data_IF_591875430686
#
_entry.id   IF_591875430686
#
_cell.length_a   1.000
_cell.length_b   1.000
_cell.length_c   1.000
_cell.angle_alpha   90.00
_cell.angle_beta   90.00
_cell.angle_gamma   90.00
#
_symmetry.space_group_name_H-M   'P 1'
#
loop_
_entity.id
_entity.type
_entity.pdbx_description
1 polymer ?
#
# COMPACT_ATOMS: atom_id res chain seq x y z
N UNK A 1 -70.90 -15.97 2.88
CA UNK A 1 -69.87 -16.17 2.76
C UNK A 1 -69.24 -16.20 3.51
N UNK A 2 -68.28 -17.72 3.26
CA UNK A 2 -67.09 -18.25 4.19
C UNK A 2 -65.52 -17.67 3.36
N UNK A 3 -65.37 -16.96 4.38
CA UNK A 3 -63.59 -16.60 3.84
C UNK A 3 -63.22 -17.90 4.10
N UNK A 4 -62.52 -18.59 3.36
CA UNK A 4 -61.16 -19.57 3.42
C UNK A 4 -59.92 -19.15 3.57
N UNK A 5 -59.45 -18.89 4.58
CA UNK A 5 -57.93 -18.50 4.42
C UNK A 5 -56.65 -19.75 4.32
N UNK A 6 -56.05 -18.89 3.01
CA UNK A 6 -55.13 -19.66 2.82
C UNK A 6 -54.11 -19.72 3.25
N UNK A 7 -53.15 -20.28 4.21
CA UNK A 7 -52.44 -20.17 4.81
C UNK A 7 -50.96 -20.15 3.73
N UNK A 8 -50.35 -19.16 3.35
CA UNK A 8 -48.83 -19.54 2.61
C UNK A 8 -47.96 -19.92 3.00
N UNK A 9 -47.64 -20.88 3.58
CA UNK A 9 -46.38 -21.81 4.07
C UNK A 9 -45.12 -20.99 3.22
N UNK A 10 -44.53 -20.08 3.43
CA UNK A 10 -43.21 -19.69 2.66
C UNK A 10 -41.69 -21.04 3.71
N UNK A 11 -41.95 -21.50 2.94
CA UNK A 11 -40.87 -22.82 3.84
C UNK A 11 -39.53 -21.86 3.43
N UNK A 12 -38.74 -21.20 4.09
CA UNK A 12 -37.10 -20.70 4.20
C UNK A 12 -36.39 -21.98 4.30
N UNK A 13 -35.69 -22.64 3.65
CA UNK A 13 -34.83 -23.45 3.08
C UNK A 13 -33.78 -22.40 3.72
N UNK A 14 -33.44 -22.93 5.27
CA UNK A 14 -32.14 -22.33 5.43
C UNK A 14 -31.18 -23.48 4.69
N UNK A 15 -30.18 -23.30 4.08
CA UNK A 15 -29.40 -23.91 3.08
C UNK A 15 -28.26 -23.80 3.95
N UNK A 16 -27.76 -24.75 5.08
CA UNK A 16 -26.20 -24.88 5.07
C UNK A 16 -25.72 -24.99 3.79
N UNK A 17 -25.40 -24.85 3.32
CA UNK A 17 -24.37 -24.97 2.25
C UNK A 17 -22.86 -25.57 3.40
N UNK A 18 -23.35 -26.97 3.28
CA UNK A 18 -22.57 -27.34 3.58
C UNK A 18 -20.64 -27.56 3.38
N UNK A 19 -19.72 -27.25 3.42
CA UNK A 19 -18.11 -27.22 3.22
C UNK A 19 -18.28 -28.43 2.98
N UNK A 20 -17.24 -28.33 1.42
CA UNK A 20 -16.65 -29.47 1.07
C UNK A 20 -15.52 -29.73 1.73
N UNK A 21 -15.01 -30.95 2.04
CA UNK A 21 -13.81 -31.62 2.84
C UNK A 21 -12.56 -32.12 1.75
N UNK A 22 -11.47 -32.17 2.06
CA UNK A 22 -10.23 -32.55 1.42
C UNK A 22 -10.19 -33.76 2.55
N UNK A 23 -10.30 -35.11 1.51
CA UNK A 23 -10.41 -36.45 1.86
C UNK A 23 -8.53 -37.11 1.24
N UNK A 24 -8.60 -36.52 0.30
CA UNK A 24 -6.98 -37.10 -0.08
C UNK A 24 -7.04 -38.35 -0.02
N UNK A 25 -7.96 -39.47 -0.40
CA UNK A 25 -7.80 -40.55 -0.50
C UNK A 25 -7.33 -41.20 -1.74
N UNK A 26 -7.34 -40.55 -2.99
CA UNK A 26 -6.90 -41.27 -4.05
C UNK A 26 -5.69 -40.88 -4.17
N UNK A 27 -5.14 -39.13 -4.53
CA UNK A 27 -4.08 -38.91 -4.39
C UNK A 27 -4.22 -37.38 -4.13
N UNK A 28 -2.90 -36.26 -4.29
CA UNK A 28 -2.87 -34.98 -3.88
C UNK A 28 -3.74 -33.86 -5.10
N UNK A 29 -4.10 -34.80 -6.19
CA UNK A 29 -4.45 -33.25 -7.43
C UNK A 29 -5.91 -33.08 -6.78
N UNK A 30 -6.24 -31.94 -6.51
CA UNK A 30 -7.16 -30.53 -6.33
C UNK A 30 -8.38 -31.08 -6.97
N UNK A 31 -8.00 -31.25 -8.72
CA UNK A 31 -8.90 -31.46 -9.54
C UNK A 31 -9.67 -32.87 -9.89
N UNK A 32 -9.34 -33.83 -8.83
CA UNK A 32 -9.66 -35.26 -8.96
C UNK A 32 -10.79 -35.22 -7.94
N UNK A 33 -12.45 -35.40 -8.58
CA UNK A 33 -13.54 -35.12 -7.70
C UNK A 33 -13.15 -36.38 -6.60
N UNK A 34 -12.51 -37.46 -6.66
CA UNK A 34 -12.93 -38.53 -5.97
C UNK A 34 -11.70 -38.31 -4.30
N UNK A 35 -11.50 -37.09 -4.40
CA UNK A 35 -10.29 -36.80 -3.60
C UNK A 35 -11.58 -35.87 -2.05
N UNK A 36 -12.66 -35.35 -2.97
CA UNK A 36 -13.64 -34.60 -1.96
C UNK A 36 -15.22 -35.60 -1.87
N UNK A 37 -15.26 -35.16 -0.29
CA UNK A 37 -16.29 -35.87 0.06
C UNK A 37 -17.66 -36.01 -0.43
N UNK A 38 -18.11 -34.61 -1.00
CA UNK A 38 -19.17 -34.50 -1.85
C UNK A 38 -19.00 -34.87 -3.52
N UNK A 39 -17.34 -35.99 -3.53
CA UNK A 39 -17.01 -36.56 -4.92
C UNK A 39 -17.73 -35.50 -5.99
N UNK A 40 -17.35 -33.75 -6.10
CA UNK A 40 -16.86 -33.02 -7.04
C UNK A 40 -16.02 -31.80 -6.24
N UNK A 41 -15.53 -31.58 -7.66
CA UNK A 41 -14.38 -30.56 -7.64
C UNK A 41 -15.13 -29.10 -6.95
N UNK A 42 -14.46 -28.26 -6.25
CA UNK A 42 -15.05 -27.36 -5.55
C UNK A 42 -15.73 -26.32 -6.65
N UNK A 43 -16.20 -25.09 -6.52
CA UNK A 43 -16.47 -23.90 -7.42
C UNK A 43 -16.38 -22.47 -6.43
N UNK A 44 -17.01 -21.65 -7.25
CA UNK A 44 -17.22 -20.41 -6.67
C UNK A 44 -18.02 -20.37 -5.57
N UNK A 45 -19.13 -21.29 -5.35
CA UNK A 45 -20.35 -21.22 -4.32
C UNK A 45 -20.05 -22.61 -3.45
N UNK A 46 -18.91 -23.40 -3.50
CA UNK A 46 -18.43 -24.34 -2.74
C UNK A 46 -17.31 -23.73 -0.92
N UNK A 47 -18.05 -23.61 0.16
CA UNK A 47 -16.90 -23.74 1.15
C UNK A 47 -16.04 -24.94 1.06
N UNK A 48 -14.63 -24.58 1.17
CA UNK A 48 -13.95 -25.41 1.32
C UNK A 48 -13.28 -25.96 2.66
N UNK A 49 -13.04 -27.25 2.97
CA UNK A 49 -12.37 -26.85 4.08
C UNK A 49 -10.75 -28.37 3.63
N UNK A 50 -9.52 -27.68 4.00
CA UNK A 50 -8.89 -28.57 4.16
C UNK A 50 -7.88 -29.16 5.64
N UNK A 51 -8.83 -30.45 6.38
CA UNK A 51 -8.59 -31.04 7.22
C UNK A 51 -7.04 -31.45 7.97
N UNK A 52 -6.43 -31.71 8.66
CA UNK A 52 -5.17 -32.75 9.28
C UNK A 52 -5.42 -33.77 9.10
N UNK A 53 -4.48 -34.46 8.65
CA UNK A 53 -4.09 -35.61 8.65
C UNK A 53 -4.39 -36.97 7.65
N UNK A 54 -5.07 -36.12 6.92
CA UNK A 54 -5.27 -36.62 5.55
C UNK A 54 -4.19 -37.49 4.57
N UNK A 55 -4.62 -38.69 3.83
CA UNK A 55 -3.61 -39.74 3.19
C UNK A 55 -2.40 -38.89 2.52
N UNK A 56 -3.21 -38.08 1.44
CA UNK A 56 -2.50 -37.05 0.65
C UNK A 56 -3.02 -35.62 1.01
N UNK A 57 -1.50 -35.01 0.79
CA UNK A 57 -2.18 -33.26 0.98
C UNK A 57 -2.62 -32.59 -0.46
N UNK A 58 -3.52 -31.73 -0.64
CA UNK A 58 -4.19 -31.45 -1.82
C UNK A 58 -2.55 -30.44 -2.33
N UNK A 59 -2.89 -30.55 -3.56
CA UNK A 59 -1.97 -29.95 -4.86
C UNK A 59 -3.01 -29.14 -5.66
N UNK A 60 -2.85 -28.25 -5.56
CA UNK A 60 -2.92 -26.90 -7.31
C UNK A 60 -1.94 -27.13 -8.06
N UNK A 61 -1.62 -28.12 -9.02
CA UNK A 61 -0.62 -28.28 -10.37
C UNK A 61 -0.51 -26.95 -11.43
N UNK A 62 0.66 -26.58 -11.99
CA UNK A 62 0.64 -26.01 -12.64
C UNK A 62 -0.41 -25.84 -13.91
N UNK A 63 -0.74 -24.96 -14.21
CA UNK A 63 -1.18 -24.75 -15.71
C UNK A 63 -3.05 -25.59 -14.97
N UNK A 64 -3.59 -25.30 -13.58
CA UNK A 64 -4.65 -25.55 -13.07
C UNK A 64 -5.41 -24.30 -12.63
N UNK A 65 -6.64 -23.69 -12.91
CA UNK A 65 -7.36 -22.80 -12.04
C UNK A 65 -8.42 -23.99 -10.86
N UNK A 66 -7.68 -23.34 -9.98
CA UNK A 66 -8.74 -23.95 -8.74
C UNK A 66 -9.84 -22.94 -8.20
N UNK A 67 -11.07 -22.97 -7.46
CA UNK A 67 -11.65 -21.99 -7.29
C UNK A 67 -12.30 -22.39 -5.67
N UNK A 68 -13.40 -21.62 -4.84
CA UNK A 68 -13.94 -22.13 -3.69
C UNK A 68 -14.47 -20.58 -3.47
N UNK A 69 -15.79 -20.83 -2.81
CA UNK A 69 -16.02 -19.66 -2.28
C UNK A 69 -15.44 -19.19 -0.84
N UNK A 70 -15.41 -20.30 0.27
CA UNK A 70 -14.18 -20.00 1.34
C UNK A 70 -13.37 -20.90 1.29
N UNK A 71 -12.32 -20.64 1.71
CA UNK A 71 -11.53 -21.54 2.26
C UNK A 71 -10.67 -21.43 3.54
N UNK A 72 -10.53 -22.66 4.31
CA UNK A 72 -10.43 -23.12 5.78
C UNK A 72 -9.40 -24.07 5.50
N UNK A 73 -7.82 -23.72 5.70
CA UNK A 73 -6.72 -25.01 5.70
C UNK A 73 -6.35 -25.00 7.58
N UNK A 74 -7.09 -26.26 8.28
CA UNK A 74 -6.70 -26.20 9.68
C UNK A 74 -5.84 -26.60 10.01
N UNK A 75 -5.66 -26.40 11.56
CA UNK A 75 -4.03 -26.59 12.41
C UNK A 75 -3.55 -28.06 11.72
N UNK A 76 -2.56 -28.11 11.00
CA UNK A 76 -1.66 -28.85 11.14
C UNK A 76 -1.74 -29.60 9.47
N UNK A 77 -2.77 -29.24 8.35
CA UNK A 77 -2.90 -29.21 7.32
C UNK A 77 -2.07 -28.24 6.19
N UNK A 78 -2.15 -28.64 5.06
CA UNK A 78 -1.28 -28.17 4.07
C UNK A 78 -1.58 -27.99 2.88
N UNK A 79 -1.93 -27.19 2.25
CA UNK A 79 -2.21 -27.02 0.73
C UNK A 79 -1.14 -26.38 0.00
N UNK A 80 -0.83 -27.31 -1.53
CA UNK A 80 0.28 -26.49 -2.24
C UNK A 80 -0.56 -26.08 -3.65
N UNK A 81 0.13 -25.30 -3.80
CA UNK A 81 0.46 -24.33 -5.30
C UNK A 81 1.20 -24.14 -5.68
N UNK A 82 1.77 -25.02 -7.15
CA UNK A 82 2.36 -24.89 -8.03
C UNK A 82 2.32 -24.21 -9.06
N UNK A 83 3.54 -23.32 -9.29
CA UNK A 83 3.26 -22.65 -10.75
C UNK A 83 5.00 -22.44 -11.52
N UNK A 84 5.14 -23.12 -13.22
CA UNK A 84 5.97 -22.80 -13.75
C UNK A 84 6.15 -21.35 -14.81
N UNK A 85 6.99 -21.20 -15.32
CA UNK A 85 7.44 -20.07 -16.38
C UNK A 85 6.74 -20.12 -17.19
N UNK A 86 6.25 -21.19 -17.81
CA UNK A 86 5.38 -21.58 -19.22
C UNK A 86 3.68 -21.92 -18.69
N UNK A 87 3.65 -22.34 -17.20
CA UNK A 87 2.12 -23.01 -17.31
C UNK A 87 2.17 -22.47 -15.39
N UNK A 88 1.16 -20.83 -15.59
CA UNK A 88 0.61 -20.68 -14.08
C UNK A 88 -0.10 -21.35 -13.92
N UNK A 89 -0.46 -21.21 -12.49
CA UNK A 89 -1.89 -21.55 -11.78
C UNK A 89 -2.36 -20.45 -10.79
N UNK A 90 -3.90 -20.73 -11.13
CA UNK A 90 -4.55 -19.19 -10.15
C UNK A 90 -5.17 -20.27 -9.69
N UNK A 91 -5.57 -19.99 -8.03
CA UNK A 91 -6.78 -19.93 -6.99
C UNK A 91 -7.24 -18.49 -6.72
N UNK A 92 -8.18 -18.95 -6.87
CA UNK A 92 -9.48 -18.17 -6.71
C UNK A 92 -10.00 -18.06 -5.49
N UNK A 93 -10.43 -17.36 -4.55
CA UNK A 93 -11.15 -17.51 -3.46
C UNK A 93 -11.92 -16.65 -3.65
N UNK A 94 -13.63 -16.93 -3.59
CA UNK A 94 -13.94 -15.63 -3.76
C UNK A 94 -15.12 -14.92 -2.72
N UNK A 95 -14.24 -15.63 -1.34
CA UNK A 95 -14.84 -15.22 -0.13
C UNK A 95 -13.75 -14.90 1.09
N UNK A 96 -13.60 -15.52 1.96
CA UNK A 96 -12.86 -15.65 3.03
C UNK A 96 -11.51 -16.77 2.84
N UNK A 97 -10.35 -16.20 3.31
CA UNK A 97 -9.23 -17.07 3.45
C UNK A 97 -9.14 -17.08 4.48
N UNK A 98 -9.02 -18.63 5.33
CA UNK A 98 -8.52 -18.53 6.67
C UNK A 98 -7.74 -20.17 6.71
N UNK A 99 -6.75 -19.62 7.00
CA UNK A 99 -5.37 -20.70 7.21
C UNK A 99 -4.79 -20.79 8.79
N UNK A 100 -4.90 -21.51 9.94
CA UNK A 100 -4.33 -22.10 10.83
C UNK A 100 -3.22 -23.40 10.39
N UNK A 101 -3.03 -23.61 8.94
CA UNK A 101 -2.38 -24.48 8.78
C UNK A 101 -1.05 -23.64 7.50
N UNK A 102 -0.74 -24.50 6.60
CA UNK A 102 0.49 -24.39 5.85
C UNK A 102 -0.18 -24.25 4.69
N UNK A 103 -0.07 -22.76 3.53
CA UNK A 103 -0.26 -22.74 2.09
C UNK A 103 0.89 -22.30 1.43
N UNK A 104 1.72 -23.59 1.00
CA UNK A 104 2.45 -23.50 0.49
C UNK A 104 2.64 -22.75 -1.29
N UNK A 105 2.84 -22.02 -1.58
CA UNK A 105 3.47 -21.61 -3.21
C UNK A 105 4.59 -21.31 -3.54
N UNK A 106 5.24 -22.60 -4.65
CA UNK A 106 6.14 -22.84 -4.80
C UNK A 106 7.09 -21.50 -6.09
N UNK A 107 6.41 -20.67 -6.48
CA UNK A 107 7.16 -20.02 -7.42
C UNK A 107 6.10 -18.17 -7.46
N UNK A 108 6.95 -17.93 -8.13
CA UNK A 108 6.22 -15.99 -8.26
C UNK A 108 5.20 -16.61 -9.59
N UNK A 109 4.75 -17.70 -9.94
CA UNK A 109 3.72 -18.20 -10.76
C UNK A 109 2.46 -18.78 -11.10
N UNK A 110 2.60 -19.06 -9.50
CA UNK A 110 1.41 -19.28 -8.66
C UNK A 110 0.53 -18.28 -8.42
N UNK A 111 -0.37 -18.28 -8.88
CA UNK A 111 -1.44 -16.85 -8.30
C UNK A 111 -2.00 -17.34 -7.60
N UNK A 112 -2.84 -16.05 -6.05
CA UNK A 112 -3.37 -16.62 -5.42
C UNK A 112 -4.49 -15.27 -5.49
N UNK A 113 -5.79 -15.14 -5.75
CA UNK A 113 -6.39 -14.48 -6.06
C UNK A 113 -7.76 -14.32 -5.60
N UNK A 114 -8.01 -13.25 -4.93
CA UNK A 114 -9.46 -12.89 -4.18
C UNK A 114 -10.63 -12.19 -5.53
N UNK A 115 -11.51 -12.94 -5.70
CA UNK A 115 -12.49 -12.74 -6.54
C UNK A 115 -14.24 -12.48 -6.44
N UNK A 116 -14.91 -12.28 -7.10
CA UNK A 116 -16.16 -12.24 -6.12
C UNK A 116 -17.04 -11.16 -5.90
N UNK A 117 -18.06 -11.20 -5.62
CA UNK A 117 -18.99 -10.03 -4.92
C UNK A 117 -19.44 -9.22 -4.08
N UNK A 118 -18.63 -10.36 -2.77
CA UNK A 118 -18.36 -10.06 -1.50
C UNK A 118 -17.37 -9.42 -1.09
N UNK A 119 -17.04 -9.15 0.03
CA UNK A 119 -16.11 -8.75 0.75
C UNK A 119 -15.36 -9.37 1.50
N UNK A 120 -14.15 -9.68 1.58
CA UNK A 120 -13.22 -11.17 2.07
C UNK A 120 -12.54 -10.49 3.25
N UNK A 121 -12.16 -11.77 4.32
CA UNK A 121 -11.13 -11.66 5.04
C UNK A 121 -9.99 -12.69 4.46
N UNK A 122 -8.83 -11.96 4.71
CA UNK A 122 -7.42 -12.57 4.46
C UNK A 122 -6.88 -12.99 6.06
N UNK A 123 -7.26 -14.29 6.55
CA UNK A 123 -6.07 -14.53 7.82
C UNK A 123 -5.16 -15.91 7.25
N UNK A 124 -4.64 -15.40 7.82
CA UNK A 124 -2.79 -16.51 8.35
C UNK A 124 -2.74 -16.05 9.38
N UNK A 125 -2.90 -17.04 10.23
CA UNK A 125 -3.14 -16.91 12.08
C UNK A 125 -1.88 -17.95 12.91
N UNK A 126 -0.60 -18.38 11.86
CA UNK A 126 0.38 -18.69 12.02
C UNK A 126 1.15 -17.53 11.57
N UNK A 127 0.97 -16.92 10.42
CA UNK A 127 1.74 -15.80 9.58
C UNK A 127 3.00 -16.51 9.60
N UNK A 128 2.87 -17.52 8.84
CA UNK A 128 4.30 -18.72 8.30
C UNK A 128 4.70 -18.76 6.95
N UNK A 129 3.07 -18.35 6.01
CA UNK A 129 3.16 -18.43 4.36
C UNK A 129 3.85 -17.15 4.20
N UNK A 130 3.86 -17.66 2.86
CA UNK A 130 4.50 -16.33 1.87
C UNK A 130 3.87 -16.66 0.41
N UNK A 131 2.85 -15.27 0.18
CA UNK A 131 1.84 -15.76 -1.09
C UNK A 131 2.60 -14.64 -2.14
N UNK A 132 3.06 -15.57 -2.66
CA UNK A 132 3.89 -15.57 -4.29
C UNK A 132 3.35 -14.18 -5.19
N UNK A 133 2.17 -14.37 -5.20
CA UNK A 133 1.68 -13.36 -6.31
C UNK A 133 0.39 -13.05 -5.93
N UNK A 134 -0.49 -12.29 -5.45
CA UNK A 134 -1.60 -12.03 -4.52
C UNK A 134 -2.16 -10.84 -5.79
N UNK A 135 -4.17 -10.92 -6.37
CA UNK A 135 -4.89 -10.23 -7.29
C UNK A 135 -5.70 -10.35 -6.48
N UNK A 136 -6.29 -8.73 -6.16
CA UNK A 136 -7.54 -8.50 -6.02
C UNK A 136 -8.32 -8.34 -7.06
N UNK A 137 -8.89 -8.81 -7.40
CA UNK A 137 -10.31 -8.87 -8.61
C UNK A 137 -11.36 -8.87 -8.56
N UNK A 138 -11.70 -8.44 -7.36
CA UNK A 138 -13.20 -8.06 -6.78
C UNK A 138 -14.15 -7.69 -8.05
N UNK A 139 -15.57 -8.00 -8.14
CA UNK A 139 -16.62 -7.78 -9.25
C UNK A 139 -16.64 -6.07 -9.80
N UNK A 140 -16.80 -6.42 -7.97
CA UNK A 140 -17.58 -4.13 -7.63
C UNK A 140 -16.01 -3.45 -7.16
N UNK A 141 -15.79 -2.65 -7.14
CA UNK A 141 -15.00 -1.70 -6.49
C UNK A 141 -15.46 -1.15 -4.91
N UNK A 142 -16.42 -1.56 -4.62
CA UNK A 142 -16.51 -0.82 -3.27
C UNK A 142 -16.49 -2.31 -2.39
N UNK A 143 -16.37 -3.38 -2.86
CA UNK A 143 -15.84 -4.81 -1.82
C UNK A 143 -14.20 -4.61 -1.69
N UNK A 144 -14.14 -4.86 -0.51
CA UNK A 144 -12.98 -4.65 0.40
C UNK A 144 -12.08 -6.64 0.77
N UNK A 145 -11.41 -6.53 0.83
CA UNK A 145 -10.39 -7.68 1.17
C UNK A 145 -9.67 -6.83 2.54
N UNK A 146 -10.31 -7.42 3.66
CA UNK A 146 -9.61 -6.63 4.87
C UNK A 146 -8.24 -7.98 5.03
N UNK A 147 -7.01 -7.46 5.39
CA UNK A 147 -5.90 -8.13 5.77
C UNK A 147 -6.29 -7.95 7.26
N UNK A 148 -6.69 -9.49 8.18
CA UNK A 148 -6.49 -9.51 9.37
C UNK A 148 -5.73 -10.13 10.30
N UNK A 149 -4.35 -10.20 9.55
CA UNK A 149 -3.10 -10.58 10.42
C UNK A 149 -2.08 -10.06 9.69
N UNK A 150 -0.94 -10.92 10.16
CA UNK A 150 0.52 -9.61 9.40
C UNK A 150 0.69 -10.75 8.42
N UNK A 151 0.50 -10.43 7.34
CA UNK A 151 0.86 -11.49 6.22
C UNK A 151 2.20 -10.84 4.84
N UNK A 152 3.14 -12.06 4.90
CA UNK A 152 4.09 -11.77 3.76
C UNK A 152 3.57 -12.07 2.47
N UNK A 153 3.87 -11.05 1.52
CA UNK A 153 3.49 -11.57 0.17
C UNK A 153 5.28 -11.13 -0.43
N UNK A 154 5.30 -11.55 -1.77
CA UNK A 154 6.23 -11.41 -2.49
C UNK A 154 5.85 -9.99 -3.86
N UNK A 155 4.54 -10.30 -4.46
CA UNK A 155 3.73 -9.71 -4.84
C UNK A 155 2.60 -9.29 -4.70
N UNK A 156 1.60 -8.01 -4.36
CA UNK A 156 0.46 -7.63 -4.37
C UNK A 156 -0.17 -6.69 -5.53
N UNK A 157 -1.25 -7.04 -6.25
CA UNK A 157 -1.80 -6.34 -6.77
C UNK A 157 -3.38 -5.88 -6.60
N UNK A 158 -3.81 -4.50 -6.62
CA UNK A 158 -5.61 -4.54 -6.88
C UNK A 158 -5.64 -4.13 -7.88
N UNK A 159 -5.85 -5.44 -8.88
CA UNK A 159 -6.85 -5.01 -10.03
C UNK A 159 -8.10 -4.12 -9.77
N UNK A 160 -8.84 -4.37 -8.64
CA UNK A 160 -10.33 -4.30 -8.79
C UNK A 160 -10.48 -4.43 -7.09
N UNK A 161 -11.27 -3.39 -6.66
CA UNK A 161 -11.48 -3.73 -5.32
C UNK A 161 -10.66 -2.68 -4.31
N UNK A 162 -11.18 -2.95 -2.79
CA UNK A 162 -10.47 -2.47 -1.82
C UNK A 162 -9.48 -3.36 -1.04
N UNK A 163 -8.25 -2.98 -1.40
CA UNK A 163 -7.58 -3.42 -0.53
C UNK A 163 -7.26 -2.83 1.60
N UNK A 164 -7.43 -3.32 2.56
CA UNK A 164 -7.88 -2.70 3.49
C UNK A 164 -6.77 -3.47 4.67
N UNK A 165 -5.78 -3.15 5.67
CA UNK A 165 -5.05 -3.50 6.67
C UNK A 165 -6.12 -3.65 7.84
N UNK A 166 -6.27 -4.35 8.29
CA UNK A 166 -6.41 -4.18 9.98
C UNK A 166 -5.99 -3.56 10.76
N UNK A 167 -6.29 -2.86 12.19
CA UNK A 167 -5.75 -1.81 12.46
C UNK A 167 -4.32 -2.73 13.44
N UNK A 168 -3.24 -2.17 13.58
CA UNK A 168 -2.12 -2.62 14.06
C UNK A 168 -1.42 -3.94 13.60
N UNK A 169 -2.08 -4.30 11.60
CA UNK A 169 -1.57 -5.31 11.45
C UNK A 169 -0.22 -4.47 9.81
N UNK A 170 0.58 -5.72 9.75
CA UNK A 170 1.38 -5.26 9.16
C UNK A 170 1.13 -6.21 7.69
N UNK A 171 1.08 -6.06 6.15
CA UNK A 171 1.38 -6.66 4.98
C UNK A 171 2.68 -6.35 4.73
N UNK A 172 3.78 -7.11 4.59
CA UNK A 172 5.02 -7.44 4.07
C UNK A 172 4.84 -7.46 2.49
N UNK A 173 5.59 -6.85 2.13
CA UNK A 173 5.99 -7.20 0.39
C UNK A 173 7.33 -7.42 0.25
N UNK A 174 7.86 -8.69 0.42
CA UNK A 174 9.52 -9.09 -0.14
C UNK A 174 9.95 -8.91 -1.41
N UNK A 175 8.90 -8.78 -2.67
CA UNK A 175 9.61 -8.95 -3.97
C UNK A 175 10.35 -7.34 -4.14
N UNK A 176 11.11 -7.08 -4.80
CA UNK A 176 11.79 -6.63 -5.33
C UNK A 176 11.88 -5.46 -6.49
N UNK A 177 10.94 -5.58 -6.86
CA UNK A 177 10.57 -5.29 -8.05
C UNK A 177 10.04 -4.28 -8.11
N UNK A 178 9.89 -3.08 -9.43
CA UNK A 178 9.10 -1.83 -9.38
C UNK A 178 7.88 -2.10 -9.30
N UNK A 179 6.94 -2.68 -9.99
CA UNK A 179 5.63 -3.22 -9.40
C UNK A 179 4.93 -4.56 -8.39
N UNK A 180 6.09 -4.01 -7.04
CA UNK A 180 5.82 -5.25 -5.74
C UNK A 180 4.40 -4.89 -5.45
N UNK A 181 4.40 -3.56 -5.34
CA UNK A 181 2.61 -3.25 -4.58
C UNK A 181 2.07 -2.58 -5.68
N UNK A 182 1.19 -2.93 -6.72
CA UNK A 182 0.65 -1.86 -8.04
C UNK A 182 -1.08 -1.93 -7.68
N UNK A 183 -1.33 -0.49 -7.96
CA UNK A 183 -3.03 -0.57 -7.27
C UNK A 183 -3.36 0.15 -9.01
N UNK A 184 -4.26 -0.76 -9.48
CA UNK A 184 -4.51 -0.54 -11.02
C UNK A 184 -5.69 0.04 -11.52
N UNK A 185 -6.64 0.35 -12.14
CA UNK A 185 -7.24 1.40 -12.32
C UNK A 185 -8.73 1.04 -11.76
N UNK A 186 -8.74 0.25 -10.87
CA UNK A 186 -10.05 -0.39 -10.48
C UNK A 186 -9.77 -0.77 -9.00
N UNK A 187 -9.08 -0.76 -8.73
CA UNK A 187 -8.05 -0.95 -7.41
C UNK A 187 -8.05 0.16 -6.45
N UNK A 188 -8.44 0.45 -5.04
CA UNK A 188 -8.24 0.77 -4.21
C UNK A 188 -7.44 0.97 -3.17
N UNK A 189 -6.47 1.47 -2.36
CA UNK A 189 -5.62 1.06 -1.01
C UNK A 189 -6.33 1.95 -0.06
N UNK A 190 -6.20 1.02 1.17
CA UNK A 190 -6.73 1.58 2.26
C UNK A 190 -6.07 1.51 3.47
N UNK A 191 -5.60 2.43 4.15
CA UNK A 191 -5.47 2.75 5.99
C UNK A 191 -5.94 4.04 6.35
N UNK A 192 -6.41 3.31 7.59
CA UNK A 192 -7.45 4.21 8.41
C UNK A 192 -6.59 4.43 10.00
N UNK A 193 -5.72 4.00 10.05
CA UNK A 193 -5.23 4.20 11.56
C UNK A 193 -3.69 3.67 11.79
N UNK A 194 -2.99 3.12 12.82
CA UNK A 194 -2.26 2.25 12.70
C UNK A 194 -1.43 0.87 12.17
N UNK A 195 -1.70 1.03 10.83
CA UNK A 195 -1.25 -0.11 9.79
C UNK A 195 -0.01 0.35 9.36
N UNK A 196 0.91 -0.57 9.05
CA UNK A 196 1.59 -0.87 8.04
C UNK A 196 1.85 -1.22 6.86
N UNK A 197 2.33 -0.99 5.99
CA UNK A 197 2.93 -1.69 4.79
C UNK A 197 4.41 -1.80 4.19
N UNK A 198 4.85 -2.36 4.43
CA UNK A 198 6.12 -2.46 4.27
C UNK A 198 6.95 -3.67 2.99
N UNK A 199 7.24 -2.14 1.85
CA UNK A 199 7.64 -2.98 0.58
C UNK A 199 8.92 -2.89 0.55
N UNK A 200 9.74 -4.09 -0.30
CA UNK A 200 11.17 -4.13 -0.54
C UNK A 200 11.30 -3.57 -1.68
N UNK A 201 9.79 -3.47 -2.67
CA UNK A 201 10.08 -2.87 -4.10
C UNK A 201 9.76 -1.83 -4.05
N UNK A 202 8.91 -1.56 -5.06
CA UNK A 202 7.85 0.00 -5.55
C UNK A 202 6.55 0.28 -5.40
N UNK A 203 6.37 1.29 -5.02
CA UNK A 203 4.58 1.31 -4.73
C UNK A 203 3.87 1.88 -6.20
N UNK A 204 3.52 1.50 -6.34
CA UNK A 204 2.99 1.80 -8.13
C UNK A 204 0.98 2.42 -8.58
N UNK A 205 1.07 3.40 -8.23
CA UNK A 205 -0.48 3.50 -8.52
C UNK A 205 -0.87 4.12 -10.26
N UNK A 206 -1.67 3.41 -10.91
CA UNK A 206 -1.70 3.20 -12.57
C UNK A 206 -2.94 4.26 -12.21
N UNK A 207 -3.30 4.74 -13.41
CA UNK A 207 -4.47 5.05 -14.26
C UNK A 207 -5.32 4.62 -13.63
N UNK A 208 -6.55 5.23 -13.05
CA UNK A 208 -7.55 5.47 -12.36
C UNK A 208 -7.73 4.65 -11.12
N UNK A 209 -6.57 4.54 -10.41
CA UNK A 209 -6.02 3.80 -9.04
C UNK A 209 -6.84 4.87 -7.96
N UNK A 210 -7.16 4.76 -6.93
CA UNK A 210 -7.38 5.14 -5.76
C UNK A 210 -6.43 5.20 -4.27
N UNK A 211 -6.46 6.24 -3.39
CA UNK A 211 -5.62 5.93 -1.96
C UNK A 211 -7.14 6.66 -1.40
N UNK A 212 -7.39 5.87 -0.20
CA UNK A 212 -8.22 6.05 0.63
C UNK A 212 -7.15 5.73 2.33
N UNK A 213 -6.36 6.67 2.46
CA UNK A 213 -5.44 6.60 3.05
C UNK A 213 -5.48 8.14 3.90
N UNK A 214 -6.00 7.72 5.08
CA UNK A 214 -6.27 8.92 6.48
C UNK A 214 -5.30 8.61 7.63
N UNK A 215 -4.63 7.59 7.24
CA UNK A 215 -3.49 7.04 8.65
C UNK A 215 -2.90 5.68 8.13
N UNK A 216 -1.78 5.11 8.73
CA UNK A 216 -1.30 4.09 9.06
C UNK A 216 0.27 4.48 8.14
N UNK A 217 1.73 3.61 7.92
CA UNK A 217 2.83 3.76 7.39
C UNK A 217 2.88 2.56 5.99
N UNK A 218 3.34 3.52 5.27
CA UNK A 218 3.76 2.93 3.91
C UNK A 218 5.46 2.80 3.56
N UNK A 219 6.04 1.84 3.27
CA UNK A 219 7.90 1.66 3.52
C UNK A 219 8.04 0.96 1.85
N UNK A 220 8.88 1.94 1.17
CA UNK A 220 9.32 1.47 0.09
C UNK A 220 10.80 1.74 -0.22
N UNK A 221 11.32 0.71 -0.64
CA UNK A 221 12.98 0.59 -1.21
C UNK A 221 13.08 1.01 -2.51
N UNK A 222 11.90 0.78 -3.30
CA UNK A 222 12.31 1.46 -4.71
C UNK A 222 11.22 2.86 -4.88
N UNK A 223 11.25 2.96 -5.96
CA UNK A 223 10.16 3.82 -6.03
C UNK A 223 9.37 4.10 -5.63
N UNK A 224 8.20 5.39 -5.53
CA UNK A 224 6.92 5.73 -5.28
C UNK A 224 6.72 6.61 -6.51
N UNK A 225 5.66 5.77 -7.01
CA UNK A 225 4.93 6.34 -8.67
C UNK A 225 2.97 6.32 -8.53
N UNK A 226 2.96 7.61 -8.89
CA UNK A 226 1.88 7.45 -9.29
C UNK A 226 1.45 8.07 -10.90
N UNK A 227 0.94 7.23 -11.82
CA UNK A 227 0.72 7.95 -13.31
C UNK A 227 -0.15 8.98 -13.48
N UNK A 228 0.08 9.14 -14.95
CA UNK A 228 -0.90 10.57 -15.06
C UNK A 228 -2.44 10.08 -15.51
N UNK A 229 -3.54 10.77 -15.18
CA UNK A 229 -4.73 10.50 -15.05
C UNK A 229 -5.24 9.90 -13.73
N UNK A 230 -4.43 9.26 -12.66
CA UNK A 230 -5.06 8.56 -11.95
C UNK A 230 -6.57 9.36 -11.83
N UNK A 231 -7.66 8.58 -11.92
CA UNK A 231 -8.67 9.32 -12.02
C UNK A 231 -9.52 10.11 -10.65
N UNK A 232 -9.01 10.03 -10.01
CA UNK A 232 -8.66 10.99 -8.75
C UNK A 232 -7.75 10.98 -8.30
N UNK A 233 -7.22 12.58 -7.77
CA UNK A 233 -6.12 12.85 -7.34
C UNK A 233 -5.67 11.74 -6.61
N UNK A 234 -3.97 11.50 -6.20
CA UNK A 234 -3.85 10.14 -5.16
C UNK A 234 -3.64 11.67 -3.82
N UNK A 235 -4.33 11.75 -3.17
CA UNK A 235 -4.40 12.53 -1.97
C UNK A 235 -4.69 11.59 -0.80
N UNK A 236 -3.37 11.37 0.39
CA UNK A 236 -3.13 11.04 1.41
C UNK A 236 -3.47 12.02 2.35
N UNK A 237 -4.69 11.99 2.72
CA UNK A 237 -4.86 13.21 3.79
C UNK A 237 -4.70 12.59 5.43
N UNK A 238 -3.66 11.54 5.81
CA UNK A 238 -3.16 11.34 6.94
C UNK A 238 -1.95 10.40 6.32
N UNK A 239 -1.44 9.50 7.49
CA UNK A 239 -0.39 8.76 7.26
C UNK A 239 0.86 9.21 6.92
N UNK A 240 1.78 8.01 6.82
CA UNK A 240 3.22 8.59 6.68
C UNK A 240 3.94 7.41 5.19
N UNK A 241 4.53 8.05 4.18
CA UNK A 241 5.53 7.30 3.01
C UNK A 241 6.54 8.08 4.11
N UNK A 242 7.39 6.52 3.61
CA UNK A 242 9.03 6.36 4.04
C UNK A 242 9.40 5.76 2.90
N UNK A 243 10.41 6.62 2.60
CA UNK A 243 11.23 6.56 1.58
C UNK A 243 12.62 5.82 2.27
N UNK A 244 12.80 4.12 2.12
CA UNK A 244 13.95 3.41 2.75
C UNK A 244 14.96 2.90 2.03
N UNK A 245 15.70 1.89 2.36
CA UNK A 245 17.12 1.23 1.09
C UNK A 245 17.92 2.25 1.21
N UNK A 246 18.98 1.59 0.50
CA UNK A 246 19.98 2.34 0.42
C UNK A 246 20.46 2.48 -1.30
N UNK A 247 19.70 2.38 -2.35
CA UNK A 247 19.57 2.89 -3.67
C UNK A 247 19.53 3.76 -3.45
N UNK A 248 19.51 4.92 -5.11
CA UNK A 248 18.61 6.24 -5.20
C UNK A 248 16.89 5.55 -5.52
N UNK A 249 16.16 6.25 -5.27
CA UNK A 249 14.61 6.05 -5.45
C UNK A 249 14.10 7.29 -5.77
N UNK A 250 12.93 7.41 -6.26
CA UNK A 250 12.08 8.82 -6.63
C UNK A 250 10.74 8.93 -6.23
N UNK A 251 10.30 10.01 -5.85
CA UNK A 251 9.03 10.19 -5.89
C UNK A 251 7.99 10.97 -7.16
N UNK A 252 7.64 10.00 -8.17
CA UNK A 252 7.09 10.26 -9.65
C UNK A 252 5.89 10.31 -9.44
N UNK A 253 5.63 11.89 -9.74
CA UNK A 253 4.12 12.30 -9.72
C UNK A 253 4.10 12.72 -11.10
N UNK A 254 3.43 11.55 -11.92
CA UNK A 254 3.22 11.97 -13.53
C UNK A 254 1.93 12.35 -13.32
N UNK A 255 1.46 12.37 -12.46
CA UNK A 255 -0.41 13.12 -12.30
C UNK A 255 -0.56 14.72 -12.75
N UNK A 256 0.76 15.17 -12.77
CA UNK A 256 0.87 16.45 -13.08
C UNK A 256 0.91 17.80 -11.83
N UNK A 257 0.79 17.04 -11.23
CA UNK A 257 1.67 18.12 -9.46
C UNK A 257 -0.29 18.02 -8.86
N UNK A 258 -0.64 16.89 -9.00
CA UNK A 258 -1.89 16.56 -7.67
C UNK A 258 -1.47 15.39 -6.71
N UNK A 259 -0.65 14.72 -6.64
CA UNK A 259 0.46 13.73 -6.06
C UNK A 259 0.38 15.08 -4.40
N UNK A 260 -0.64 14.55 -3.53
CA UNK A 260 -0.21 15.17 -2.07
C UNK A 260 -0.18 14.26 -1.13
N UNK A 261 0.94 14.11 -0.41
CA UNK A 261 1.32 13.15 0.51
C UNK A 261 1.02 13.97 1.81
N UNK A 262 0.62 13.30 2.93
CA UNK A 262 0.38 13.61 4.38
C UNK A 262 2.09 14.13 5.22
N UNK A 263 2.42 12.99 5.62
CA UNK A 263 3.82 13.14 6.00
C UNK A 263 4.61 11.98 4.84
N UNK A 264 6.11 12.92 5.10
CA UNK A 264 7.32 12.28 3.85
C UNK A 264 8.40 12.12 5.05
N UNK A 265 8.70 11.16 4.61
CA UNK A 265 9.94 10.00 6.10
C UNK A 265 10.78 9.57 5.16
N UNK A 266 11.84 10.84 5.45
CA UNK A 266 13.61 10.17 4.57
C UNK A 266 14.09 9.25 4.94
N UNK A 267 14.63 8.19 4.93
CA UNK A 267 15.07 6.99 6.20
C UNK A 267 15.86 6.15 5.49
N UNK A 268 17.09 6.85 4.84
CA UNK A 268 17.80 5.95 3.51
C UNK A 268 19.31 5.53 4.36
N UNK A 269 19.76 4.57 4.40
CA UNK A 269 21.14 4.33 4.74
C UNK A 269 21.96 4.90 4.10
N UNK A 270 21.75 5.17 2.81
CA UNK A 270 22.55 5.66 1.24
C UNK A 270 21.78 5.79 0.38
N UNK A 271 22.34 6.79 -0.57
CA UNK A 271 21.35 6.87 -2.11
C UNK A 271 20.55 8.20 -1.37
N UNK A 272 19.86 8.61 -2.72
CA UNK A 272 19.21 9.85 -2.89
C UNK A 272 17.89 9.61 -3.08
N UNK A 273 16.77 10.20 -2.45
CA UNK A 273 15.36 10.13 -2.87
C UNK A 273 15.32 11.58 -3.58
N UNK A 274 15.15 11.60 -5.18
CA UNK A 274 14.94 12.54 -5.92
C UNK A 274 13.20 12.84 -6.18
N UNK A 275 13.07 13.85 -6.91
CA UNK A 275 11.74 14.33 -6.81
C UNK A 275 11.60 14.24 -8.68
N UNK A 276 10.30 13.74 -9.37
CA UNK A 276 10.51 13.57 -10.89
C UNK A 276 8.89 14.15 -11.19
N UNK A 277 8.40 14.51 -12.14
CA UNK A 277 7.31 14.77 -12.96
C UNK A 277 6.94 16.04 -12.32
N UNK A 278 6.83 16.34 -11.71
CA UNK A 278 6.62 17.74 -10.97
C UNK A 278 6.80 18.10 -9.38
N UNK A 279 6.14 18.88 -9.23
CA UNK A 279 6.67 19.43 -7.48
C UNK A 279 5.92 18.56 -6.74
N UNK A 280 6.45 18.23 -5.93
CA UNK A 280 5.70 17.62 -4.16
C UNK A 280 4.86 18.80 -3.73
N UNK A 281 3.57 18.36 -2.88
CA UNK A 281 2.53 18.98 -1.95
C UNK A 281 2.87 18.21 -0.53
N UNK A 282 2.60 18.71 0.61
CA UNK A 282 3.01 17.99 1.46
C UNK A 282 1.87 18.60 2.31
N UNK A 283 0.95 17.90 2.91
CA UNK A 283 -0.46 18.08 3.76
C UNK A 283 0.30 18.36 5.14
N UNK A 284 1.16 17.53 5.38
CA UNK A 284 1.76 17.36 6.98
C UNK A 284 3.21 17.60 6.57
N UNK A 285 4.10 16.59 7.58
CA UNK A 285 5.33 17.03 7.94
C UNK A 285 6.14 16.18 6.82
N UNK A 286 7.76 16.59 6.66
CA UNK A 286 8.56 16.28 6.09
C UNK A 286 9.89 16.34 7.08
N UNK A 287 10.49 14.88 7.21
CA UNK A 287 11.12 14.22 8.12
C UNK A 287 12.18 13.90 7.60
N UNK A 288 13.81 14.14 7.62
CA UNK A 288 14.88 13.37 7.21
C UNK A 288 15.31 12.99 8.20
N UNK A 289 15.62 11.83 8.23
CA UNK A 289 16.23 11.18 9.77
C UNK A 289 17.75 11.01 9.20
N UNK A 290 17.84 10.28 7.94
CA UNK A 290 19.04 9.68 6.82
C UNK A 290 18.90 9.65 5.68
N UNK A 291 20.51 9.92 4.95
CA UNK A 291 20.31 9.88 3.51
C UNK A 291 20.63 11.08 2.71
N UNK A 292 20.26 11.11 1.49
CA UNK A 292 19.44 12.73 1.13
C UNK A 292 18.16 12.87 0.16
N UNK A 293 17.47 14.20 0.44
CA UNK A 293 16.54 14.13 -0.52
C UNK A 293 16.86 15.33 -0.88
N UNK A 294 16.39 15.40 -1.99
CA UNK A 294 16.57 15.99 -3.52
C UNK A 294 15.75 16.78 -4.55
N UNK A 295 15.56 18.16 -4.72
CA UNK A 295 14.63 18.66 -5.29
C UNK A 295 15.20 18.37 -7.02
N UNK A 296 16.46 17.57 -7.23
CA UNK A 296 17.33 17.02 -8.85
C UNK A 296 15.87 16.14 -8.93
N UNK A 297 15.54 15.90 -9.98
CA UNK A 297 15.27 14.70 -11.22
C UNK A 297 16.07 13.28 -10.80
N UNK A 298 17.09 12.88 -10.44
CA UNK A 298 18.25 12.33 -10.48
C UNK A 298 19.50 12.88 -10.61
N UNK A 299 20.52 12.43 -10.04
CA UNK A 299 22.02 11.99 -9.92
C UNK A 299 22.50 12.96 -11.24
N UNK A 300 21.91 13.40 -12.69
CA UNK A 300 22.27 14.33 -13.38
C UNK A 300 20.99 15.14 -13.74
N UNK A 301 20.92 16.02 -13.35
CA UNK A 301 19.96 16.91 -13.31
C UNK A 301 19.21 17.15 -14.06
N UNK A 302 18.23 16.98 -14.82
CA UNK A 302 17.49 17.64 -16.23
C UNK A 302 16.49 18.95 -16.08
N UNK A 303 15.98 18.58 -14.75
CA UNK A 303 15.20 18.91 -13.83
C UNK A 303 14.76 19.54 -12.69
N UNK A 304 14.40 20.77 -12.32
CA UNK A 304 14.46 20.77 -10.51
C UNK A 304 12.82 21.25 -10.15
N UNK A 305 12.86 20.75 -9.46
CA UNK A 305 11.12 20.63 -8.70
C UNK A 305 11.18 21.62 -7.12
N UNK A 306 9.64 22.12 -7.06
CA UNK A 306 9.98 22.77 -5.82
C UNK A 306 8.85 21.71 -4.36
N UNK A 307 9.30 22.27 -3.39
CA UNK A 307 8.40 21.51 -2.14
C UNK A 307 7.27 22.28 -1.90
N UNK A 308 6.12 22.18 -1.71
CA UNK A 308 4.81 22.92 -0.95
C UNK A 308 4.75 22.01 0.71
N UNK A 309 4.64 22.68 1.26
CA UNK A 309 4.51 22.05 2.63
C UNK A 309 4.10 22.92 3.75
N UNK A 310 2.30 22.27 4.31
CA UNK A 310 1.16 23.17 5.63
C UNK A 310 2.36 22.22 6.85
N UNK A 311 2.69 21.54 6.88
CA UNK A 311 3.48 20.71 8.14
C UNK A 311 4.81 21.78 8.42
N UNK A 312 5.35 20.69 9.11
CA UNK A 312 7.12 21.34 9.54
C UNK A 312 7.64 20.44 8.79
N UNK A 313 8.99 21.05 9.15
CA UNK A 313 10.32 20.62 8.38
C UNK A 313 11.41 20.36 9.33
N UNK A 314 11.59 19.05 9.49
CA UNK A 314 12.64 18.46 10.23
C UNK A 314 13.80 17.67 9.79
N UNK A 315 14.89 18.06 9.85
CA UNK A 315 16.02 17.46 9.35
C UNK A 315 16.92 17.39 10.38
N UNK A 316 17.32 16.09 10.76
CA UNK A 316 18.49 15.21 11.78
C UNK A 316 19.40 15.01 11.67
N UNK A 317 19.62 14.68 10.00
CA UNK A 317 20.74 14.04 9.59
C UNK A 317 22.15 15.55 9.19
N UNK A 318 21.23 16.87 8.90
CA UNK A 318 21.96 18.28 9.06
C UNK A 318 21.87 18.38 7.57
N UNK A 319 22.02 19.57 7.01
CA UNK A 319 21.76 20.17 6.45
C UNK A 319 22.25 20.15 4.62
N UNK A 320 23.29 18.86 5.01
CA UNK A 320 23.57 18.16 3.58
C UNK A 320 22.50 17.01 3.44
N UNK A 321 21.63 16.47 4.36
CA UNK A 321 21.14 16.13 3.95
C UNK A 321 19.72 16.08 2.62
N UNK A 322 19.72 17.22 2.40
CA UNK A 322 18.72 18.14 1.64
C UNK A 322 19.62 18.40 0.16
N UNK A 323 19.22 18.45 -0.78
CA UNK A 323 19.92 19.07 -2.44
C UNK A 323 18.69 19.93 -2.72
N UNK A 324 19.17 20.90 -2.09
CA UNK A 324 18.01 22.06 -2.80
C UNK A 324 18.17 22.71 -4.23
N UNK A 325 19.34 22.57 -4.90
CA UNK A 325 19.76 22.98 -6.09
C UNK A 325 19.20 24.32 -5.90
N UNK A 326 18.07 24.47 -7.20
CA UNK A 326 17.60 25.66 -7.68
C UNK A 326 16.20 25.95 -7.33
N UNK A 327 15.86 24.73 -6.54
CA UNK A 327 14.12 24.59 -6.25
C UNK A 327 13.95 25.48 -4.91
N UNK A 328 12.32 25.79 -4.72
CA UNK A 328 11.82 26.58 -4.06
C UNK A 328 11.25 25.18 -3.34
N UNK A 329 11.61 26.01 -1.55
CA UNK A 329 10.45 25.31 -0.86
C UNK A 329 9.56 26.28 -0.03
N UNK A 330 8.36 26.20 -0.27
CA UNK A 330 7.16 26.76 -0.01
C UNK A 330 6.43 26.48 1.66
N UNK A 331 6.18 27.21 2.39
CA UNK A 331 5.71 26.97 3.61
C UNK A 331 4.01 27.46 3.43
N UNK A 332 3.54 27.00 3.23
CA UNK A 332 1.96 27.32 2.99
C UNK A 332 0.62 26.99 3.46
N UNK A 333 1.26 26.54 5.02
CA UNK A 333 -0.12 26.13 6.04
C UNK A 333 -1.09 27.06 6.48
N UNK A 334 -2.17 26.57 6.41
CA UNK A 334 -3.24 27.89 6.81
C UNK A 334 -4.05 27.39 7.95
N UNK A 335 -3.79 26.39 8.43
CA UNK A 335 -4.61 26.18 9.34
C UNK A 335 -3.68 25.85 10.85
N UNK A 336 -2.63 26.05 10.85
CA UNK A 336 -1.35 25.71 11.64
C UNK A 336 -0.34 26.82 12.17
N UNK A 337 0.57 26.81 12.93
CA UNK A 337 1.95 27.28 12.95
C UNK A 337 2.88 26.34 12.40
N UNK A 338 3.81 26.81 11.60
CA UNK A 338 4.76 25.61 10.97
C UNK A 338 6.22 26.41 11.65
N UNK A 339 6.68 24.90 11.98
CA UNK A 339 8.49 25.35 12.20
C UNK A 339 9.09 24.26 11.18
N UNK A 340 10.23 25.26 11.33
CA UNK A 340 11.62 24.96 10.82
C UNK A 340 12.70 24.70 11.25
N UNK A 341 13.49 23.59 11.68
CA UNK A 341 14.27 23.07 12.57
C UNK A 341 15.89 23.56 11.07
N UNK A 342 16.67 23.46 11.78
CA UNK A 342 18.22 23.43 10.91
C UNK A 342 18.33 22.81 9.59
N UNK A 343 18.07 24.28 8.61
CA UNK A 343 18.26 23.15 7.07
C UNK A 343 19.15 24.60 6.38
N UNK A 344 20.03 23.94 5.46
CA UNK A 344 19.90 25.32 4.35
C UNK A 344 19.01 25.29 2.83
N UNK A 345 18.22 26.27 2.38
CA UNK A 345 17.42 26.38 1.27
C UNK A 345 18.20 27.07 0.03
N UNK A 346 17.30 26.93 -1.16
CA UNK A 346 18.01 27.82 -2.22
C UNK A 346 17.29 28.89 -1.98
N UNK A 347 15.82 28.72 -2.45
CA UNK A 347 14.85 29.49 -2.17
C UNK A 347 13.74 29.33 -1.10
N UNK A 348 13.44 29.80 0.44
CA UNK A 348 13.05 30.11 1.28
C UNK A 348 12.03 30.75 0.96
N UNK A 349 10.61 30.23 0.87
CA UNK A 349 9.25 31.00 0.74
C UNK A 349 8.66 30.79 2.40
N UNK A 350 7.65 31.68 2.47
CA UNK A 350 6.94 31.98 3.34
C UNK A 350 5.85 32.31 3.13
N UNK A 351 4.58 31.96 2.90
CA UNK A 351 3.55 32.03 2.34
C UNK A 351 2.47 31.32 3.26
N UNK A 352 1.69 31.25 4.54
CA UNK A 352 1.34 31.00 5.41
C UNK A 352 0.87 32.30 6.09
N UNK A 353 -1.07 31.22 6.53
CA UNK A 353 -1.69 32.40 7.20
C UNK A 353 -0.97 32.49 8.64
N UNK A 354 -0.10 31.51 8.84
CA UNK A 354 -0.09 31.35 10.75
C UNK A 354 1.58 32.02 10.55
N UNK A 355 2.26 31.26 12.20
CA UNK A 355 3.41 31.61 12.33
C UNK A 355 4.06 30.91 11.78
N UNK A 356 5.55 31.29 11.56
CA UNK A 356 6.47 30.23 10.59
C UNK A 356 7.51 30.32 11.87
N UNK A 357 7.65 29.55 12.50
CA UNK A 357 8.92 29.28 13.45
C UNK A 357 10.04 28.58 13.54
N UNK A 358 11.50 29.50 14.13
CA UNK A 358 12.80 28.85 13.97
C UNK A 358 12.82 28.41 15.62
N UNK A 359 12.54 27.34 16.01
CA UNK A 359 12.53 27.41 17.33
C UNK A 359 14.23 27.30 17.94
N UNK A 360 15.32 26.80 17.01
CA UNK A 360 16.69 26.08 17.49
C UNK A 360 17.30 26.36 16.11
N UNK A 361 18.52 26.19 16.17
CA UNK A 361 19.41 26.25 15.49
C UNK A 361 19.67 26.94 14.32
N UNK A 362 19.93 26.62 13.12
CA UNK A 362 20.48 27.99 11.86
C UNK A 362 19.80 27.08 10.58
N UNK A 363 18.64 28.03 10.45
CA UNK A 363 18.31 28.29 8.76
C UNK A 363 18.81 29.78 8.32
N UNK A 364 19.06 28.63 6.62
CA UNK A 364 19.75 30.04 5.63
C UNK A 364 19.06 29.57 4.36
N UNK A 365 18.86 30.45 3.90
CA UNK A 365 18.30 30.44 2.21
C UNK A 365 19.28 31.28 1.65
N UNK A 366 19.47 31.00 -0.13
CA UNK A 366 19.96 31.94 -0.97
C UNK A 366 18.86 33.38 -1.04
N UNK A 367 17.67 32.67 -1.52
CA UNK A 367 16.84 33.91 -1.65
C UNK A 367 15.78 33.40 0.01
N UNK A 368 15.45 34.88 0.23
CA UNK A 368 14.13 34.99 1.32
C UNK A 368 12.78 35.72 0.28
N UNK A 369 12.16 34.55 0.30
CA UNK A 369 10.43 35.31 -0.63
C UNK A 369 9.63 35.37 0.83
N UNK A 370 8.61 36.15 0.75
CA UNK A 370 7.93 36.82 1.51
C UNK A 370 6.46 37.15 0.83
N UNK A 371 5.48 35.88 1.13
CA UNK A 371 4.46 36.28 0.52
C UNK A 371 3.29 36.53 1.44
N UNK A 372 3.39 35.47 2.54
CA UNK A 372 2.25 36.00 3.68
C UNK A 372 2.67 35.03 5.15
N UNK A 373 2.66 35.86 6.03
CA UNK A 373 2.40 34.70 7.51
C UNK A 373 3.31 35.88 8.25
N UNK A 374 3.99 35.11 9.76
CA UNK A 374 4.65 35.70 10.46
C UNK A 374 6.02 34.97 10.72
N UNK A 375 7.13 35.63 10.78
CA UNK A 375 8.52 35.40 11.27
C UNK A 375 8.87 34.94 13.17
N UNK A 376 8.40 34.12 13.19
CA UNK A 376 9.31 33.94 14.33
C UNK A 376 10.61 33.10 14.90
N UNK A 377 12.02 33.59 15.09
CA UNK A 377 12.95 33.64 15.48
C UNK A 377 13.04 33.18 16.98
N UNK A 378 13.26 32.13 17.70
CA UNK A 378 13.65 32.04 18.97
C UNK A 378 15.01 32.17 19.51
N UNK A 379 15.37 32.53 20.92
CA UNK A 379 16.40 32.66 21.73
C UNK A 379 17.17 31.49 20.82
N UNK A 380 18.64 31.79 20.48
CA UNK A 380 19.20 30.85 20.36
C UNK A 380 19.12 30.46 18.55
N UNK A 381 18.03 30.56 18.13
CA UNK A 381 18.02 30.42 16.63
C UNK A 381 18.83 30.93 15.60
N UNK A 382 19.26 30.71 14.38
CA UNK A 382 19.38 31.71 13.73
C UNK A 382 18.53 31.73 12.42
N UNK A 383 18.11 32.64 11.72
CA UNK A 383 17.72 32.65 9.85
C UNK A 383 18.39 33.98 9.47
N UNK A 384 19.29 33.15 9.02
CA UNK A 384 20.59 34.09 7.98
C UNK A 384 20.20 33.57 6.04
N UNK A 385 20.15 35.42 5.42
CA UNK A 385 19.79 35.27 4.22
C UNK A 385 20.58 36.39 3.48
N UNK A 386 21.25 35.67 2.62
CA UNK A 386 22.02 37.47 1.85
C UNK A 386 21.05 38.33 0.60
N UNK A 387 19.99 37.96 0.42
CA UNK A 387 19.13 38.86 -0.42
C UNK A 387 17.60 38.71 -0.11
N UNK A 388 16.61 39.89 0.48
CA UNK A 388 15.44 40.01 0.51
C UNK A 388 14.50 39.79 -0.79
N UNK A 389 13.70 39.39 -1.00
CA UNK A 389 12.79 40.17 -2.29
C UNK A 389 11.60 39.98 -1.57
N UNK A 390 10.68 41.50 -1.63
CA UNK A 390 9.79 41.72 -0.90
C UNK A 390 8.69 41.96 -2.64
N UNK A 391 8.14 40.41 -2.53
CA UNK A 391 6.55 40.86 -3.65
C UNK A 391 5.48 41.99 -3.38
#
# INVERSE_FOLDING_TARGET
MKYSFSIFLVLVFNLTILAQNWTGVINQNWNNPNNWDTYTIPDSNNDVVIPSGTPNLPMISDGIIANCANLTIEAGATLTQNGTLFNTSNFNVYGNFYSEGTFTQTSAFAYFNFKGISAANWNDENSDDTFMNVELAKSLLANTVTVNDDITANRVVIDNGILQIAANKTLIITGDQALSLEIQSGGTLRLNSSQTIDVTGGVYFDDGSQADIIGGDIFCTKDFVVKPNASYDIHLTGGTVNMTGSADQHIHDEDGGNLMLHHLNIDKPSGTCYLKYADLDLSGNLIISSGVFSCNNGPSATSIFNINIEGWWSNYFGPSAFEESTGTVTFDGTAVNQYCFTENFYILEANMNGGFFFPDGVVTCQYYNWTDGTIIVQDGATLGFPHLHHG
#
